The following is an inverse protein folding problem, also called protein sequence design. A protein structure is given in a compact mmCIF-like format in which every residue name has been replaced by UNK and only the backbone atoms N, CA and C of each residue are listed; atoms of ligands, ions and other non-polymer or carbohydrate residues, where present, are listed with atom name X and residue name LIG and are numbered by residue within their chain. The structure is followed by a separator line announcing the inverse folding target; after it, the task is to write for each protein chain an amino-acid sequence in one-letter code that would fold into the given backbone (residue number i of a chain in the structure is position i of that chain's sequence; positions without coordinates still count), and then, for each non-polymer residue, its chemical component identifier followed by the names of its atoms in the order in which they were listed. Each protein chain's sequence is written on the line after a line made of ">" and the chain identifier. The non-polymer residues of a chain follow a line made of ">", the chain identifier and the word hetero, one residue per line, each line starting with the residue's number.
data_IF_497843200766
#
_entry.id   IF_497843200766
#
_cell.length_a   1.000
_cell.length_b   1.000
_cell.length_c   1.000
_cell.angle_alpha   90.00
_cell.angle_beta   90.00
_cell.angle_gamma   90.00
#
_symmetry.space_group_name_H-M   'P 1'
#
loop_
_entity.id
_entity.type
_entity.pdbx_description
1 polymer ?
#
# COMPACT_ATOMS: atom_id res chain seq x y z
N UNK A 1 -10.23 6.44 35.82
CA UNK A 1 -10.21 7.49 35.55
C UNK A 1 -9.34 8.08 37.30
N UNK A 2 -7.86 8.10 37.07
CA UNK A 2 -7.06 7.96 37.96
C UNK A 2 -6.15 9.56 37.47
N UNK A 3 -7.08 10.61 38.67
CA UNK A 3 -6.03 11.79 38.49
C UNK A 3 -4.40 11.13 38.56
N UNK A 4 -3.52 12.05 37.62
CA UNK A 4 -1.98 12.08 37.58
C UNK A 4 -1.80 13.43 37.81
N UNK A 5 -0.72 14.33 38.57
CA UNK A 5 0.41 15.18 38.86
C UNK A 5 1.06 15.21 38.22
N UNK A 6 1.70 16.13 37.58
CA UNK A 6 2.85 16.06 36.76
C UNK A 6 3.48 17.12 37.18
N UNK A 7 5.06 17.54 37.92
CA UNK A 7 6.02 18.45 38.28
C UNK A 7 7.00 18.36 37.34
N UNK A 8 6.55 19.62 36.44
CA UNK A 8 7.95 19.62 35.96
C UNK A 8 8.82 20.90 35.41
N UNK A 9 9.86 20.80 35.64
CA UNK A 9 10.89 21.84 35.62
C UNK A 9 11.57 22.21 34.43
N UNK A 10 11.59 23.10 33.69
CA UNK A 10 12.47 23.77 32.58
C UNK A 10 13.87 23.70 32.37
N UNK A 11 14.13 23.05 32.29
CA UNK A 11 16.11 23.03 32.41
C UNK A 11 16.53 24.18 30.92
N UNK A 12 15.78 23.65 29.96
CA UNK A 12 16.52 24.89 28.72
C UNK A 12 15.32 25.53 28.31
N UNK A 13 15.65 26.42 27.27
CA UNK A 13 14.36 27.54 26.31
C UNK A 13 15.69 27.03 25.25
N UNK A 14 15.51 26.06 23.94
CA UNK A 14 16.23 26.61 22.80
C UNK A 14 15.43 27.00 21.72
N UNK A 15 15.65 28.19 20.98
CA UNK A 15 15.80 28.79 19.83
C UNK A 15 15.94 28.22 18.70
N UNK A 16 15.24 27.68 17.82
CA UNK A 16 15.68 26.86 16.32
C UNK A 16 16.22 28.49 15.71
N UNK A 17 17.35 28.20 14.91
CA UNK A 17 18.29 29.12 14.50
C UNK A 17 17.65 28.48 12.42
N UNK A 18 18.24 29.88 12.03
CA UNK A 18 18.07 29.26 10.38
C UNK A 18 19.23 28.58 10.12
N UNK A 19 19.57 27.19 9.83
CA UNK A 19 20.68 26.20 8.97
C UNK A 19 20.80 26.79 7.95
N UNK A 20 21.95 27.00 7.21
CA UNK A 20 22.31 27.36 6.63
C UNK A 20 22.16 26.45 5.27
N UNK A 21 21.80 26.40 4.37
CA UNK A 21 21.74 25.16 3.48
C UNK A 21 23.10 24.90 2.49
N UNK A 22 24.44 24.46 2.79
CA UNK A 22 25.72 24.29 2.25
C UNK A 22 26.17 23.24 2.19
N UNK A 23 27.27 22.78 1.67
CA UNK A 23 27.92 21.63 2.17
C UNK A 23 28.04 21.06 2.74
N UNK A 24 28.16 21.55 4.08
CA UNK A 24 28.65 21.42 5.41
C UNK A 24 26.87 20.41 5.71
N UNK A 25 26.02 21.41 5.93
CA UNK A 25 25.02 20.74 6.15
C UNK A 25 24.23 19.91 5.16
N UNK A 26 24.86 19.38 3.77
CA UNK A 26 24.76 18.27 3.02
C UNK A 26 25.42 17.26 3.27
N UNK A 27 26.68 17.21 4.11
CA UNK A 27 27.28 15.98 4.32
C UNK A 27 26.69 15.61 5.54
N UNK A 28 26.19 16.48 6.97
CA UNK A 28 25.73 16.00 8.20
C UNK A 28 24.30 15.22 7.78
N UNK A 29 23.95 15.36 6.52
CA UNK A 29 22.87 14.67 5.91
C UNK A 29 23.27 13.44 5.03
N UNK A 30 24.77 13.09 5.43
CA UNK A 30 25.17 11.98 4.44
C UNK A 30 25.14 11.93 3.13
N UNK A 31 25.02 13.17 2.43
CA UNK A 31 25.30 13.73 1.18
C UNK A 31 26.92 13.76 0.81
N UNK A 32 27.32 13.83 -0.24
CA UNK A 32 28.78 14.28 -0.75
C UNK A 32 28.63 15.95 -0.75
N UNK A 33 28.04 16.23 -1.35
CA UNK A 33 28.11 18.20 -1.21
C UNK A 33 26.70 18.39 -1.53
N UNK A 34 26.63 19.58 -1.34
CA UNK A 34 24.91 20.00 -1.80
C UNK A 34 24.59 20.04 -3.28
N UNK A 35 25.47 19.35 -3.98
CA UNK A 35 24.88 19.18 -6.05
C UNK A 35 23.94 17.73 -5.06
N UNK A 36 24.73 16.77 -4.79
CA UNK A 36 24.19 15.19 -4.58
C UNK A 36 23.38 15.17 -3.61
N UNK A 37 22.93 16.01 -2.52
CA UNK A 37 22.12 16.73 -1.45
C UNK A 37 20.86 16.44 -2.23
N UNK A 38 20.92 17.41 -3.19
CA UNK A 38 19.99 18.17 -4.77
C UNK A 38 18.58 16.72 -4.98
N UNK A 39 20.39 15.84 -5.92
CA UNK A 39 20.11 14.55 -6.71
C UNK A 39 18.97 13.42 -5.95
N UNK A 40 19.70 13.64 -4.40
CA UNK A 40 18.97 12.52 -3.34
C UNK A 40 17.60 12.83 -2.78
N UNK A 41 17.30 14.36 -3.18
CA UNK A 41 15.90 14.88 -2.53
C UNK A 41 15.14 14.71 -3.61
N UNK A 42 15.38 15.26 -5.05
CA UNK A 42 14.77 15.00 -6.24
C UNK A 42 14.15 13.75 -6.38
N UNK A 43 15.22 12.45 -5.94
CA UNK A 43 14.84 11.05 -6.13
C UNK A 43 14.28 10.99 -5.41
N UNK A 44 14.02 10.90 -4.04
CA UNK A 44 13.23 10.77 -2.94
C UNK A 44 12.01 11.27 -3.80
N UNK A 45 11.65 12.10 -3.82
CA UNK A 45 10.02 13.19 -4.59
C UNK A 45 9.90 12.03 -5.65
N UNK A 46 10.43 12.18 -6.29
CA UNK A 46 10.30 11.55 -7.40
C UNK A 46 9.65 9.87 -7.67
N UNK A 47 10.96 9.34 -6.34
CA UNK A 47 10.06 7.44 -6.16
C UNK A 47 8.68 7.57 -5.22
N UNK A 48 8.70 8.82 -4.51
CA UNK A 48 7.48 8.99 -3.40
C UNK A 48 6.26 9.52 -4.40
N UNK A 49 5.80 10.20 -5.46
CA UNK A 49 5.47 10.40 -6.31
C UNK A 49 4.31 9.50 -7.32
N UNK A 50 5.98 8.50 -7.60
CA UNK A 50 5.60 7.47 -8.06
C UNK A 50 5.38 5.94 -7.79
N UNK A 51 5.24 6.32 -6.79
CA UNK A 51 4.57 5.13 -5.71
C UNK A 51 3.59 5.32 -5.43
N UNK A 52 3.01 6.70 -5.00
CA UNK A 52 1.74 7.30 -5.10
C UNK A 52 0.95 7.15 -6.85
N UNK A 53 1.53 7.13 -7.34
CA UNK A 53 0.58 7.64 -8.92
C UNK A 53 0.60 6.29 -9.26
N UNK A 54 1.74 4.86 -8.74
CA UNK A 54 1.21 3.26 -9.44
C UNK A 54 0.17 2.94 -8.94
N UNK A 55 -0.30 3.17 -7.28
CA UNK A 55 -0.97 3.30 -6.40
C UNK A 55 -2.41 3.55 -7.12
N UNK A 56 -2.49 4.66 -7.45
CA UNK A 56 -3.67 5.47 -8.32
C UNK A 56 -4.14 4.54 -9.53
N UNK A 57 -3.36 4.62 -10.37
CA UNK A 57 -3.30 3.74 -12.07
C UNK A 57 -3.81 2.49 -10.91
N UNK A 58 -3.55 1.57 -10.22
CA UNK A 58 -3.56 0.16 -9.86
C UNK A 58 -5.02 0.37 -9.70
N UNK A 59 -5.68 1.78 -8.63
CA UNK A 59 -7.06 1.49 -8.17
C UNK A 59 -7.76 1.76 -9.40
N UNK A 60 -7.41 2.67 -10.48
CA UNK A 60 -8.02 2.92 -11.64
C UNK A 60 -8.76 1.84 -12.70
N UNK A 61 -7.34 0.85 -12.88
CA UNK A 61 -7.46 -0.56 -13.04
C UNK A 61 -8.51 -1.41 -12.57
N UNK A 62 -8.31 -1.69 -11.12
CA UNK A 62 -9.60 -2.54 -10.54
C UNK A 62 -10.82 -1.61 -9.93
N UNK A 63 -11.03 -0.59 -10.22
CA UNK A 63 -12.30 0.10 -10.59
C UNK A 63 -13.40 0.09 -11.72
N UNK A 64 -11.70 -0.05 -12.77
CA UNK A 64 -12.50 -0.08 -14.76
C UNK A 64 -12.96 -1.70 -14.63
N UNK A 65 -12.30 -2.43 -13.94
CA UNK A 65 -12.20 -4.30 -13.59
C UNK A 65 -14.04 -4.64 -13.09
N UNK A 66 -14.11 -4.07 -12.36
CA UNK A 66 -15.47 -4.14 -11.74
C UNK A 66 -16.80 -3.93 -12.33
N UNK A 67 -16.58 -2.88 -13.62
CA UNK A 67 -17.69 -2.70 -14.36
C UNK A 67 -17.77 -4.04 -15.36
N UNK A 68 -17.00 -5.23 -15.68
CA UNK A 68 -17.52 -6.53 -16.07
C UNK A 68 -18.34 -7.13 -15.55
N UNK A 69 -19.08 -7.93 -16.38
CA UNK A 69 -20.13 -8.33 -15.75
C UNK A 69 -19.03 -10.12 -15.84
N UNK A 70 -19.73 -10.50 -14.57
CA UNK A 70 -19.68 -12.04 -14.26
C UNK A 70 -20.51 -12.29 -13.25
N UNK A 71 -21.03 -14.10 -13.51
CA UNK A 71 -22.11 -14.65 -13.50
C UNK A 71 -21.88 -14.80 -12.27
N UNK A 72 -23.53 -15.26 -11.66
CA UNK A 72 -23.53 -15.29 -10.12
C UNK A 72 -22.56 -15.73 -9.77
N UNK A 73 -22.04 -15.26 -8.54
CA UNK A 73 -21.10 -15.15 -7.32
C UNK A 73 -21.51 -16.52 -6.43
N UNK A 74 -21.03 -17.44 -6.13
CA UNK A 74 -21.58 -18.31 -5.03
C UNK A 74 -22.08 -17.16 -3.30
N UNK A 75 -22.93 -17.95 -3.05
CA UNK A 75 -23.28 -17.35 -1.78
C UNK A 75 -22.38 -17.71 -0.49
N UNK A 76 -21.96 -19.16 -0.79
CA UNK A 76 -20.45 -19.32 0.22
C UNK A 76 -19.46 -18.78 0.17
N UNK A 77 -19.45 -17.98 -0.94
CA UNK A 77 -17.95 -17.01 -1.03
C UNK A 77 -17.68 -15.72 -0.58
N UNK A 78 -19.52 -15.46 -0.49
CA UNK A 78 -19.74 -14.27 -0.37
C UNK A 78 -19.87 -14.31 1.14
N UNK A 79 -20.30 -15.25 2.26
CA UNK A 79 -19.99 -15.44 3.37
C UNK A 79 -18.57 -15.45 4.11
N UNK A 80 -18.03 -16.17 3.24
CA UNK A 80 -16.96 -16.47 3.70
C UNK A 80 -15.69 -15.50 3.65
N UNK A 81 -16.48 -14.50 2.48
CA UNK A 81 -15.12 -12.96 2.74
C UNK A 81 -16.02 -12.11 3.59
N UNK A 82 -17.16 -12.21 3.44
CA UNK A 82 -17.69 -11.35 4.69
C UNK A 82 -17.36 -11.65 6.39
N UNK A 83 -16.93 -12.54 6.46
CA UNK A 83 -16.07 -13.07 7.53
C UNK A 83 -14.52 -12.67 8.06
N UNK A 84 -13.61 -12.60 6.54
CA UNK A 84 -12.54 -11.86 6.57
C UNK A 84 -12.36 -10.40 7.00
N UNK A 85 -13.41 -10.27 6.21
CA UNK A 85 -13.85 -8.08 6.26
C UNK A 85 -14.19 -7.94 7.42
N UNK A 86 -15.09 -8.86 8.63
CA UNK A 86 -15.75 -8.82 9.82
C UNK A 86 -14.46 -8.92 10.96
N UNK A 87 -13.24 -9.43 10.94
CA UNK A 87 -12.44 -10.34 11.79
C UNK A 87 -12.00 -9.35 12.49
N UNK A 88 -12.29 -9.27 13.80
CA UNK A 88 -11.56 -8.44 14.50
C UNK A 88 -12.83 -7.18 15.47
N UNK A 89 -13.76 -7.06 14.71
CA UNK A 89 -14.59 -6.82 15.39
C UNK A 89 -16.02 -6.86 15.71
N UNK A 90 -16.69 -6.53 16.80
CA UNK A 90 -17.52 -6.97 17.65
C UNK A 90 -18.92 -7.22 16.80
N UNK A 91 -19.57 -8.82 17.50
CA UNK A 91 -20.61 -9.04 16.50
C UNK A 91 -21.68 -8.21 16.03
N UNK A 92 -21.60 -6.79 17.06
CA UNK A 92 -22.77 -5.55 16.94
C UNK A 92 -22.53 -5.28 16.19
N UNK A 93 -21.02 -4.76 15.81
CA UNK A 93 -20.73 -3.99 14.46
C UNK A 93 -20.77 -4.29 13.10
N UNK A 94 -20.46 -5.84 13.53
CA UNK A 94 -20.56 -6.40 11.94
C UNK A 94 -22.25 -6.97 11.47
N UNK A 95 -22.66 -6.62 12.44
CA UNK A 95 -24.01 -6.61 12.37
C UNK A 95 -24.98 -5.48 11.51
N UNK A 96 -24.35 -4.64 12.22
CA UNK A 96 -24.65 -3.28 12.10
C UNK A 96 -23.88 -2.54 10.24
N UNK A 97 -22.97 -3.13 9.88
CA UNK A 97 -22.23 -3.23 8.53
C UNK A 97 -22.48 -4.17 7.56
N UNK A 98 -23.61 -5.04 7.67
CA UNK A 98 -24.06 -5.98 7.37
C UNK A 98 -23.47 -6.08 5.53
N UNK A 99 -24.56 -5.12 5.51
CA UNK A 99 -24.88 -4.41 4.05
C UNK A 99 -23.48 -4.19 2.71
N UNK A 100 -22.77 -3.15 3.85
CA UNK A 100 -21.56 -2.27 3.09
C UNK A 100 -20.61 -3.82 3.46
N UNK A 101 -20.43 -5.05 4.15
CA UNK A 101 -19.54 -5.68 3.75
C UNK A 101 -19.97 -6.63 2.86
N UNK A 102 -20.97 -7.32 2.59
CA UNK A 102 -21.70 -7.68 1.91
C UNK A 102 -21.23 -7.51 0.10
N UNK A 103 -21.84 -5.67 0.32
CA UNK A 103 -20.95 -5.24 -0.84
C UNK A 103 -19.45 -5.47 -1.31
N UNK A 104 -19.16 -5.26 -0.64
CA UNK A 104 -17.71 -5.17 -0.67
C UNK A 104 -17.28 -6.54 -1.05
N UNK A 105 -17.53 -7.73 0.01
CA UNK A 105 -17.32 -8.97 -0.18
C UNK A 105 -17.53 -9.44 -1.79
N UNK A 106 -18.99 -8.98 -2.92
CA UNK A 106 -19.25 -9.05 -3.80
C UNK A 106 -18.07 -7.88 -4.82
N UNK A 107 -17.62 -7.40 -4.61
CA UNK A 107 -16.75 -6.51 -5.43
C UNK A 107 -15.49 -7.23 -5.56
N UNK A 108 -14.92 -7.53 -4.19
CA UNK A 108 -13.28 -7.91 -3.98
C UNK A 108 -13.54 -9.61 -4.93
N UNK A 109 -14.75 -10.33 -4.79
CA UNK A 109 -15.07 -11.70 -5.18
C UNK A 109 -14.78 -11.41 -6.80
N UNK A 110 -15.42 -10.27 -7.05
CA UNK A 110 -15.27 -10.28 -8.58
C UNK A 110 -14.49 -9.78 -9.25
N UNK A 111 -13.39 -8.83 -8.70
CA UNK A 111 -12.31 -8.42 -8.88
C UNK A 111 -11.49 -9.80 -9.23
N UNK A 112 -11.22 -10.63 -8.04
CA UNK A 112 -10.22 -11.72 -7.98
C UNK A 112 -10.69 -12.41 -8.88
N UNK A 113 -11.77 -12.99 -9.18
CA UNK A 113 -12.31 -13.97 -9.93
C UNK A 113 -11.74 -13.50 -11.46
N UNK A 114 -12.10 -11.91 -11.85
CA UNK A 114 -11.24 -11.42 -13.17
C UNK A 114 -9.80 -11.57 -13.16
N UNK A 115 -9.54 -11.30 -11.99
CA UNK A 115 -7.74 -11.01 -12.34
C UNK A 115 -6.80 -12.76 -12.21
N UNK A 116 -7.81 -13.61 -11.21
CA UNK A 116 -7.47 -14.94 -11.70
C UNK A 116 -7.88 -15.59 -13.00
N UNK A 117 -8.61 -15.14 -13.56
CA UNK A 117 -8.75 -15.96 -14.98
C UNK A 117 -7.68 -15.03 -16.10
N UNK A 118 -7.72 -14.17 -16.27
CA UNK A 118 -7.00 -13.19 -16.71
C UNK A 118 -4.96 -13.84 -16.75
N UNK A 119 -4.88 -14.34 -15.10
CA UNK A 119 -3.42 -14.73 -14.88
C UNK A 119 -3.78 -15.82 -15.70
N UNK A 120 -4.24 -16.87 -15.36
CA UNK A 120 -4.33 -18.30 -16.24
C UNK A 120 -4.23 -17.71 -17.67
N UNK A 121 -5.32 -17.18 -17.98
CA UNK A 121 -5.25 -16.68 -19.72
C UNK A 121 -3.65 -16.73 -20.32
N UNK A 122 -2.67 -15.44 -19.44
CA UNK A 122 -1.74 -15.09 -19.55
C UNK A 122 -0.77 -15.93 -18.94
N UNK A 123 -0.72 -17.10 -18.36
CA UNK A 123 0.42 -18.07 -17.58
C UNK A 123 1.08 -17.60 -16.70
N UNK A 124 0.63 -16.23 -16.08
CA UNK A 124 1.34 -15.31 -14.51
C UNK A 124 1.34 -16.52 -13.85
N UNK A 125 2.82 -17.06 -13.53
CA UNK A 125 2.66 -17.56 -11.80
C UNK A 125 4.03 -16.71 -10.97
N UNK A 126 3.68 -17.29 -9.80
CA UNK A 126 4.73 -16.69 -8.44
C UNK A 126 5.66 -17.52 -8.54
N UNK A 127 7.31 -17.32 -8.64
CA UNK A 127 7.55 -18.18 -8.20
C UNK A 127 8.60 -18.02 -6.57
N UNK A 128 8.99 -18.81 -6.22
CA UNK A 128 9.80 -18.73 -4.82
C UNK A 128 10.58 -17.41 -4.75
N UNK A 129 11.50 -17.15 -5.85
CA UNK A 129 12.21 -15.95 -6.25
C UNK A 129 12.08 -14.80 -5.72
N UNK A 130 10.57 -14.62 -6.26
CA UNK A 130 9.57 -13.32 -6.20
C UNK A 130 9.26 -12.97 -4.08
N UNK A 131 8.72 -14.27 -4.04
CA UNK A 131 8.35 -14.28 -2.83
C UNK A 131 9.73 -13.69 -1.80
N UNK A 132 10.68 -14.60 -2.12
CA UNK A 132 11.56 -14.37 -1.33
C UNK A 132 12.28 -12.18 -1.30
N UNK A 133 12.21 -12.13 -2.72
CA UNK A 133 12.30 -10.91 -3.20
C UNK A 133 11.06 -9.63 -2.50
N UNK A 134 9.71 -10.00 -1.88
CA UNK A 134 9.16 -9.25 -1.51
C UNK A 134 9.43 -9.44 0.15
N UNK A 135 9.67 -10.30 0.76
CA UNK A 135 9.76 -10.47 2.35
C UNK A 135 11.62 -9.70 2.59
N UNK A 136 12.44 -9.85 1.60
CA UNK A 136 13.60 -8.70 1.68
C UNK A 136 13.32 -7.51 1.43
N UNK A 137 12.74 -6.83 0.95
CA UNK A 137 11.54 -5.74 0.05
C UNK A 137 11.47 -5.37 1.90
N UNK A 138 10.75 -6.01 2.78
CA UNK A 138 9.99 -5.12 4.40
C UNK A 138 11.16 -5.74 5.10
N UNK A 139 11.99 -6.28 4.97
CA UNK A 139 13.44 -6.92 5.64
C UNK A 139 14.12 -5.49 5.70
N UNK A 140 13.87 -4.94 4.71
CA UNK A 140 14.65 -2.94 4.64
C UNK A 140 13.56 -2.47 4.72
N UNK A 141 12.38 -2.42 5.00
CA UNK A 141 11.60 -1.24 5.10
C UNK A 141 11.68 -1.36 6.95
N UNK A 142 12.21 -2.45 7.34
CA UNK A 142 12.28 -2.18 9.13
C UNK A 142 13.68 -3.29 9.62
N UNK A 143 14.25 -2.43 9.59
CA UNK A 143 15.52 -2.36 10.23
C UNK A 143 15.66 -2.36 11.98
N UNK A 144 16.27 -3.52 12.08
CA UNK A 144 16.05 -3.84 13.33
C UNK A 144 15.19 -4.68 14.19
N UNK A 145 14.19 -5.02 12.94
CA UNK A 145 13.54 -6.49 13.30
C UNK A 145 13.54 -7.86 12.46
N UNK A 146 14.40 -7.39 11.71
CA UNK A 146 14.71 -8.81 10.61
C UNK A 146 14.68 -10.14 10.73
N UNK A 147 14.72 -10.59 12.40
CA UNK A 147 14.26 -11.56 13.02
C UNK A 147 12.52 -11.82 12.72
N UNK A 148 12.34 -10.75 13.60
CA UNK A 148 10.71 -10.87 13.94
C UNK A 148 9.94 -11.07 12.49
N UNK A 149 10.33 -10.29 11.59
CA UNK A 149 9.46 -10.25 10.12
C UNK A 149 10.05 -11.53 9.60
N UNK A 150 11.36 -12.01 9.88
CA UNK A 150 11.64 -13.97 9.37
C UNK A 150 11.03 -14.79 9.78
N UNK A 151 10.69 -14.58 10.96
CA UNK A 151 9.96 -15.52 12.08
C UNK A 151 8.16 -15.56 12.26
N UNK A 152 7.76 -14.43 11.26
CA UNK A 152 6.50 -14.02 11.59
C UNK A 152 6.02 -15.10 9.76
N UNK A 153 7.11 -14.93 9.02
CA UNK A 153 6.54 -15.85 7.82
C UNK A 153 6.74 -17.34 7.57
N UNK A 154 8.22 -17.74 8.64
CA UNK A 154 7.91 -19.00 8.97
C UNK A 154 6.93 -19.65 9.80
N UNK A 155 6.49 -18.98 10.61
CA UNK A 155 5.28 -19.48 11.47
C UNK A 155 4.17 -19.08 11.10
N UNK A 156 3.76 -18.78 10.17
CA UNK A 156 2.23 -18.28 9.47
C UNK A 156 2.35 -18.28 7.88
N UNK A 157 2.07 -19.64 7.09
CA UNK A 157 1.81 -20.15 5.84
C UNK A 157 0.53 -19.18 5.33
N UNK A 158 -0.45 -18.59 5.86
CA UNK A 158 -1.50 -18.09 5.22
C UNK A 158 -0.70 -16.75 5.32
N UNK A 159 -0.13 -16.21 6.25
CA UNK A 159 1.14 -14.97 5.54
C UNK A 159 1.62 -15.02 4.29
N UNK A 160 2.34 -16.14 3.99
CA UNK A 160 3.12 -16.35 2.84
C UNK A 160 2.06 -16.59 1.52
N UNK A 161 0.82 -16.84 2.05
CA UNK A 161 -0.68 -17.16 0.85
C UNK A 161 -0.75 -15.90 0.67
N UNK A 162 -0.52 -15.07 1.48
CA UNK A 162 -1.15 -13.77 1.18
C UNK A 162 -0.17 -13.06 0.67
N UNK A 163 0.87 -13.20 0.83
CA UNK A 163 1.99 -12.36 0.29
C UNK A 163 2.16 -13.20 -1.66
N UNK A 164 1.95 -14.27 -1.51
CA UNK A 164 2.31 -14.96 -2.99
C UNK A 164 0.64 -14.33 -3.73
N UNK A 165 -0.36 -14.42 -3.21
CA UNK A 165 -1.56 -13.79 -3.77
C UNK A 165 -1.33 -12.00 -3.84
N UNK A 166 -1.09 -11.09 -3.35
CA UNK A 166 0.08 -9.96 -3.73
C UNK A 166 0.63 -9.76 -4.76
N UNK A 167 1.69 -10.77 -5.16
CA UNK A 167 2.44 -10.36 -5.72
C UNK A 167 2.21 -10.95 -7.53
N UNK A 168 1.26 -11.76 -7.45
CA UNK A 168 0.25 -12.56 -8.20
C UNK A 168 -0.21 -11.66 -8.69
N UNK A 169 -1.12 -10.82 -7.82
CA UNK A 169 -2.36 -9.17 -8.31
C UNK A 169 -1.28 -8.32 -9.07
N UNK A 170 -0.03 -7.96 -8.56
CA UNK A 170 0.65 -7.28 -9.15
C UNK A 170 1.39 -7.52 -10.23
N UNK A 171 1.85 -8.51 -10.83
CA UNK A 171 2.52 -8.91 -11.96
C UNK A 171 1.19 -8.84 -13.15
N UNK A 172 -0.35 -9.28 -12.72
CA UNK A 172 -1.64 -8.54 -13.64
C UNK A 172 -1.08 -7.33 -13.50
N UNK A 173 -1.51 -6.41 -12.48
CA UNK A 173 -1.75 -5.40 -13.14
C UNK A 173 -0.47 -4.83 -14.03
N UNK A 174 1.13 -5.26 -13.37
CA UNK A 174 1.92 -4.71 -14.11
C UNK A 174 1.88 -5.40 -15.93
N UNK A 175 1.04 -6.51 -16.09
CA UNK A 175 0.95 -7.24 -17.44
C UNK A 175 -0.33 -6.46 -17.88
N UNK A 176 -1.12 -5.47 -17.26
CA UNK A 176 -2.59 -4.87 -17.82
C UNK A 176 -2.05 -3.41 -18.42
N UNK A 177 -1.06 -2.68 -17.21
CA UNK A 177 -0.35 -1.53 -17.53
C UNK A 177 0.33 -1.51 -19.04
N UNK A 178 1.28 -2.48 -19.07
CA UNK A 178 2.34 -2.92 -19.94
C UNK A 178 1.53 -2.64 -21.38
N UNK A 179 0.10 -3.49 -21.38
CA UNK A 179 -0.68 -3.35 -23.07
C UNK A 179 -1.72 -2.24 -23.01
N UNK A 180 -1.96 -1.34 -21.89
CA UNK A 180 -3.04 -0.68 -22.13
C UNK A 180 -2.15 0.96 -22.60
N UNK A 181 -3.10 1.74 -23.46
CA UNK A 181 -2.49 2.71 -24.14
C UNK A 181 -2.68 3.90 -22.57
N UNK A 182 -1.58 4.01 -21.79
CA UNK A 182 -1.81 5.35 -21.08
C UNK A 182 -2.02 6.69 -21.45
N UNK A 183 -3.22 7.30 -20.78
CA UNK A 183 -3.50 8.95 -21.35
C UNK A 183 -2.57 9.31 -20.30
N UNK A 184 -1.34 10.20 -20.78
CA UNK A 184 -0.48 10.66 -20.01
C UNK A 184 -0.93 12.22 -19.66
N UNK A 185 -1.01 12.92 -18.60
CA UNK A 185 -1.15 14.61 -18.45
C UNK A 185 -0.30 14.86 -17.44
N UNK A 186 0.19 16.01 -18.29
CA UNK A 186 0.80 16.99 -17.19
C UNK A 186 0.11 17.40 -16.33
N UNK A 187 0.51 17.40 -15.17
CA UNK A 187 -0.12 18.34 -13.77
C UNK A 187 0.80 18.93 -12.82
N UNK A 188 0.69 20.32 -12.25
CA UNK A 188 0.80 20.80 -11.11
C UNK A 188 0.91 19.81 -9.72
N UNK A 189 2.43 19.92 -9.05
CA UNK A 189 1.79 19.35 -7.46
C UNK A 189 0.79 19.57 -7.26
N UNK A 190 0.37 20.83 -6.84
CA UNK A 190 -0.40 21.16 -6.23
C UNK A 190 -2.05 20.60 -6.33
N UNK A 191 -1.94 20.00 -8.00
CA UNK A 191 -3.35 19.48 -8.46
C UNK A 191 -2.52 17.59 -8.33
N UNK A 192 -1.90 17.13 -8.28
CA UNK A 192 -1.24 15.89 -8.18
C UNK A 192 -1.14 15.63 -6.14
N UNK A 193 -1.04 16.43 -5.30
CA UNK A 193 -1.53 16.43 -4.10
C UNK A 193 -2.47 16.40 -3.72
N UNK A 194 -3.82 17.24 -4.76
CA UNK A 194 -5.29 16.89 -4.33
C UNK A 194 -5.99 15.87 -5.01
N UNK A 195 -5.50 15.00 -5.74
CA UNK A 195 -6.40 13.89 -6.16
C UNK A 195 -5.47 12.67 -5.53
N UNK A 196 -4.51 12.96 -5.20
CA UNK A 196 -3.78 11.67 -4.27
C UNK A 196 -4.37 11.86 -3.27
N UNK A 197 -4.76 13.47 -2.47
CA UNK A 197 -5.59 13.49 -1.41
C UNK A 197 -7.06 12.81 -1.39
N UNK A 198 -7.76 12.82 -2.28
CA UNK A 198 -9.01 12.45 -2.97
C UNK A 198 -9.01 11.26 -3.06
N UNK A 199 -8.13 10.36 -3.56
CA UNK A 199 -7.71 9.08 -4.07
C UNK A 199 -8.09 8.22 -2.18
N UNK A 200 -7.26 8.94 -1.10
CA UNK A 200 -6.85 8.31 0.08
C UNK A 200 -8.04 8.50 1.35
N UNK A 201 -9.33 9.77 0.92
CA UNK A 201 -10.27 9.70 1.16
C UNK A 201 -11.48 9.11 1.18
N UNK A 202 -11.39 8.15 -0.27
CA UNK A 202 -12.38 7.21 -0.86
C UNK A 202 -11.54 5.72 0.06
N UNK A 203 -10.60 6.05 0.70
CA UNK A 203 -10.27 4.61 1.21
C UNK A 203 -10.84 4.43 2.62
N UNK A 204 -11.29 5.16 3.42
CA UNK A 204 -11.48 5.13 4.54
C UNK A 204 -13.29 6.15 5.00
N UNK A 205 -13.82 5.47 4.77
CA UNK A 205 -15.26 5.37 5.29
C UNK A 205 -15.23 5.43 6.44
#
# INVERSE_FOLDING_TARGET
>A
NKLAKFTCKIISVKKSEKVKIDNDFAKNLGAKDLADLKILVSKQINDEFKNSLDMLSKKQILDSIENFKVDEIPENLIEEEIKVLSQGMSDEEAKNNKKDFEKKAKKRIKVGLILNEFGEQNNIKVTEQEIQSEVQKQLRMMPGQEKMVMDFYQKNPSAVASLRGNVYEEKIINLIKSKAKPNKKEISKEEAEKILKEAHEHEHP
#
